data_IF_974748382336
#
_entry.id   IF_974748382336
#
_cell.length_a   1.000
_cell.length_b   1.000
_cell.length_c   1.000
_cell.angle_alpha   90.00
_cell.angle_beta   90.00
_cell.angle_gamma   90.00
#
_symmetry.space_group_name_H-M   'P 1'
#
loop_
_entity.id
_entity.type
_entity.pdbx_description
1 polymer ?
#
# COMPACT_ATOMS: atom_id res chain seq x y z
N UNK A 1 -32.93 6.95 1.17
CA UNK A 1 -32.00 6.71 1.01
C UNK A 1 -30.65 7.05 1.24
N UNK A 2 -30.61 6.27 2.84
CA UNK A 2 -29.08 6.91 3.30
C UNK A 2 -27.74 5.94 2.90
N UNK A 3 -27.64 6.64 1.17
CA UNK A 3 -26.27 5.77 0.68
C UNK A 3 -25.17 6.05 1.02
N UNK A 4 -24.99 5.71 2.70
CA UNK A 4 -23.27 5.87 3.38
C UNK A 4 -22.58 4.74 2.57
N UNK A 5 -22.59 4.10 1.75
CA UNK A 5 -21.89 3.30 1.46
C UNK A 5 -20.49 3.71 0.91
N UNK A 6 -19.28 4.04 1.99
CA UNK A 6 -18.44 4.25 2.12
C UNK A 6 -16.82 3.47 0.85
N UNK A 7 -17.64 2.73 0.47
CA UNK A 7 -17.25 2.31 -0.91
C UNK A 7 -16.44 3.02 -1.93
N UNK A 8 -17.68 3.81 -2.44
CA UNK A 8 -17.37 4.92 -3.30
C UNK A 8 -15.68 6.01 -2.96
N UNK A 9 -16.53 6.18 -1.80
CA UNK A 9 -14.82 6.84 -1.31
C UNK A 9 -13.40 6.07 -1.30
N UNK A 10 -13.82 4.96 -1.09
CA UNK A 10 -12.86 3.77 -0.78
C UNK A 10 -12.37 3.75 -2.84
N UNK A 11 -12.83 3.90 -3.67
CA UNK A 11 -12.51 3.57 -4.64
C UNK A 11 -12.24 4.71 -5.77
N UNK A 12 -12.75 5.98 -5.26
CA UNK A 12 -12.35 7.46 -5.79
C UNK A 12 -10.78 7.91 -5.05
N UNK A 13 -10.53 7.33 -4.28
CA UNK A 13 -8.93 7.32 -3.61
C UNK A 13 -8.19 6.47 -3.85
N UNK A 14 -8.54 5.48 -4.17
CA UNK A 14 -7.65 4.26 -4.89
C UNK A 14 -7.39 5.07 -6.04
N UNK A 15 -8.65 5.23 -7.18
CA UNK A 15 -8.44 5.67 -8.49
C UNK A 15 -7.12 6.83 -8.38
N UNK A 16 -7.55 8.17 -7.57
CA UNK A 16 -6.74 9.38 -7.40
C UNK A 16 -5.10 9.07 -7.41
N UNK A 17 -5.29 7.65 -6.39
CA UNK A 17 -3.59 7.59 -5.97
C UNK A 17 -2.94 6.45 -6.97
N UNK A 18 -4.03 6.00 -7.70
CA UNK A 18 -3.29 5.52 -9.06
C UNK A 18 -3.16 6.01 -10.01
N UNK A 19 -3.90 7.52 -10.63
CA UNK A 19 -3.88 8.28 -11.31
C UNK A 19 -2.22 8.65 -10.80
N UNK A 20 -2.05 9.48 -9.57
CA UNK A 20 -1.08 10.47 -9.48
C UNK A 20 0.13 9.03 -9.42
N UNK A 21 0.12 8.27 -8.57
CA UNK A 21 0.93 7.36 -9.07
C UNK A 21 1.60 7.01 -10.44
N UNK A 22 0.68 6.93 -11.49
CA UNK A 22 1.20 6.88 -12.70
C UNK A 22 2.35 8.10 -13.27
N UNK A 23 1.45 9.41 -13.13
CA UNK A 23 2.48 10.40 -13.47
C UNK A 23 3.93 10.30 -12.68
N UNK A 24 3.58 10.52 -10.78
CA UNK A 24 4.80 10.12 -10.31
C UNK A 24 5.84 9.01 -10.88
N UNK A 25 5.56 8.37 -11.42
CA UNK A 25 6.46 7.13 -12.06
C UNK A 25 7.11 7.71 -13.05
N UNK A 26 6.11 8.47 -13.79
CA UNK A 26 7.00 9.09 -15.35
C UNK A 26 8.09 10.00 -14.67
N UNK A 27 7.49 10.45 -13.87
CA UNK A 27 8.25 12.03 -13.28
C UNK A 27 9.81 10.93 -12.92
N UNK A 28 9.65 10.32 -11.87
CA UNK A 28 10.36 9.24 -11.61
C UNK A 28 11.35 8.44 -12.34
N UNK A 29 11.03 7.90 -13.30
CA UNK A 29 12.09 7.59 -14.57
C UNK A 29 12.95 8.36 -15.42
N UNK A 30 12.33 9.39 -15.62
CA UNK A 30 13.03 10.83 -16.17
C UNK A 30 14.31 11.29 -14.96
N UNK A 31 14.12 11.74 -13.90
CA UNK A 31 15.11 11.61 -13.06
C UNK A 31 16.26 10.65 -13.06
N UNK A 32 16.20 9.12 -12.99
CA UNK A 32 16.41 8.21 -12.57
C UNK A 32 17.68 7.83 -14.50
N UNK A 33 16.67 8.24 -15.46
CA UNK A 33 17.29 7.90 -16.56
C UNK A 33 18.32 9.26 -16.94
N UNK A 34 18.18 10.41 -16.48
CA UNK A 34 19.13 11.65 -16.19
C UNK A 34 20.42 11.00 -15.45
N UNK A 35 19.63 10.95 -14.02
CA UNK A 35 21.45 10.26 -13.20
C UNK A 35 22.25 9.23 -13.40
N UNK A 36 21.44 8.49 -14.45
CA UNK A 36 21.89 7.29 -15.44
C UNK A 36 23.40 7.78 -15.99
N UNK A 37 23.11 8.89 -16.47
CA UNK A 37 24.02 9.34 -17.30
C UNK A 37 23.57 9.05 -18.86
N UNK A 38 21.67 9.21 -19.14
CA UNK A 38 21.56 9.05 -20.46
C UNK A 38 22.49 10.31 -21.41
N UNK A 39 22.39 9.73 -22.62
CA UNK A 39 22.77 10.73 -23.71
C UNK A 39 21.76 10.68 -24.36
N UNK A 40 21.34 12.05 -24.69
CA UNK A 40 20.19 12.42 -25.89
C UNK A 40 20.95 11.99 -27.34
N UNK A 41 20.33 11.72 -27.94
CA UNK A 41 20.29 11.80 -29.60
C UNK A 41 20.77 13.63 -29.97
N UNK A 42 21.82 13.74 -30.83
CA UNK A 42 22.82 14.65 -31.59
C UNK A 42 21.60 14.70 -32.81
N UNK A 43 21.21 15.78 -33.09
CA UNK A 43 20.37 15.78 -34.82
C UNK A 43 19.52 15.35 -34.89
N UNK A 44 18.80 14.17 -34.09
CA UNK A 44 17.93 13.38 -34.24
C UNK A 44 18.55 12.14 -34.46
N UNK A 45 19.60 11.47 -34.72
CA UNK A 45 20.85 10.16 -34.71
C UNK A 45 20.34 9.61 -33.20
N UNK A 46 20.19 8.61 -33.21
CA UNK A 46 20.51 7.70 -31.81
C UNK A 46 21.46 7.65 -31.66
N UNK A 47 22.06 7.88 -29.90
CA UNK A 47 23.03 7.43 -30.01
C UNK A 47 24.16 6.06 -29.55
N UNK A 48 24.68 6.04 -29.03
CA UNK A 48 25.26 4.13 -28.70
C UNK A 48 25.24 4.94 -26.97
N UNK A 49 24.50 4.25 -26.12
CA UNK A 49 24.76 4.40 -25.16
C UNK A 49 25.50 3.20 -24.36
N UNK A 50 26.45 4.26 -22.87
CA UNK A 50 27.33 3.46 -22.56
C UNK A 50 26.99 2.19 -21.68
N UNK A 51 27.87 1.33 -21.78
CA UNK A 51 27.43 -0.39 -20.94
C UNK A 51 27.18 0.26 -19.67
N UNK A 52 27.60 0.99 -18.53
CA UNK A 52 27.29 1.35 -17.71
C UNK A 52 25.81 2.01 -17.00
N UNK A 53 25.46 2.90 -18.42
CA UNK A 53 24.07 3.17 -18.59
C UNK A 53 22.80 1.93 -18.36
N UNK A 54 23.58 1.43 -19.24
CA UNK A 54 22.50 -0.07 -19.81
C UNK A 54 22.46 -0.85 -18.35
N UNK A 55 23.44 -0.91 -17.68
CA UNK A 55 23.86 -1.92 -16.37
C UNK A 55 22.84 -0.93 -15.22
N UNK A 56 22.85 0.24 -15.02
CA UNK A 56 22.39 1.20 -14.28
C UNK A 56 20.84 1.07 -14.39
N UNK A 57 20.47 1.10 -15.83
CA UNK A 57 18.56 0.63 -15.99
C UNK A 57 18.11 0.00 -15.84
N UNK A 58 19.11 -1.65 -15.51
CA UNK A 58 19.09 -2.96 -15.12
C UNK A 58 18.38 -3.19 -13.88
N UNK A 59 19.61 -2.14 -13.03
CA UNK A 59 19.60 -2.89 -11.96
C UNK A 59 18.43 -1.58 -11.19
N UNK A 60 17.80 -0.30 -11.69
CA UNK A 60 17.23 0.43 -11.37
C UNK A 60 15.74 -0.94 -11.91
N UNK A 61 15.20 -1.07 -12.42
CA UNK A 61 14.10 -1.21 -13.48
C UNK A 61 13.94 -2.83 -12.44
N UNK A 62 15.05 -3.79 -12.50
CA UNK A 62 14.76 -4.92 -11.64
C UNK A 62 14.45 -4.53 -10.22
N UNK A 63 15.73 -3.64 -9.92
CA UNK A 63 15.97 -3.75 -7.60
C UNK A 63 15.22 -2.61 -7.32
N UNK A 64 14.36 -2.07 -8.20
CA UNK A 64 13.08 -0.94 -7.22
C UNK A 64 12.19 -1.77 -6.90
N UNK A 65 11.62 -2.37 -7.94
CA UNK A 65 10.42 -3.62 -8.10
C UNK A 65 10.46 -4.73 -6.88
N UNK A 66 11.75 -5.23 -6.92
CA UNK A 66 12.23 -6.27 -6.40
C UNK A 66 12.14 -5.53 -4.25
N UNK A 67 12.52 -4.59 -4.35
CA UNK A 67 12.55 -3.49 -2.98
C UNK A 67 11.41 -3.81 -2.76
N UNK A 68 10.38 -3.00 -3.44
CA UNK A 68 8.90 -2.61 -3.23
C UNK A 68 8.41 -4.48 -2.56
N UNK A 69 8.46 -5.18 -3.38
CA UNK A 69 8.03 -6.53 -3.39
C UNK A 69 8.67 -7.04 -1.57
N UNK A 70 9.70 -6.87 -1.40
CA UNK A 70 10.56 -6.96 -0.43
C UNK A 70 10.11 -6.67 1.07
N UNK A 71 9.80 -5.46 0.62
CA UNK A 71 8.95 -4.43 1.32
C UNK A 71 7.60 -4.57 1.96
N UNK A 72 6.75 -5.02 1.03
CA UNK A 72 5.62 -5.61 0.52
C UNK A 72 5.45 -7.25 1.79
N UNK A 73 6.40 -7.86 1.20
CA UNK A 73 6.39 -8.83 2.30
C UNK A 73 7.26 -8.94 3.61
N UNK A 74 7.99 -8.06 3.47
CA UNK A 74 8.25 -7.71 5.00
C UNK A 74 7.04 -7.16 5.65
N UNK A 75 6.12 -5.92 5.26
CA UNK A 75 4.99 -5.85 5.83
C UNK A 75 4.31 -6.38 6.64
N UNK A 76 3.64 -7.69 4.98
CA UNK A 76 2.88 -9.19 4.99
C UNK A 76 3.22 -9.82 6.76
N UNK A 77 4.95 -10.07 6.38
CA UNK A 77 5.01 -11.00 7.57
C UNK A 77 5.14 -10.61 8.88
N UNK A 78 5.25 -9.24 8.77
CA UNK A 78 4.81 -8.19 10.60
C UNK A 78 3.53 -8.55 10.88
N UNK A 79 2.47 -8.81 9.47
CA UNK A 79 1.09 -8.51 9.75
C UNK A 79 0.67 -9.51 10.85
N UNK A 80 0.49 -10.15 11.83
CA UNK A 80 0.04 -11.13 12.77
C UNK A 80 -1.60 -11.76 12.39
N UNK A 81 -1.99 -12.12 10.87
CA UNK A 81 -3.11 -12.59 10.68
C UNK A 81 -3.31 -14.33 10.74
N UNK A 82 -3.44 -14.54 11.85
CA UNK A 82 -3.40 -15.76 11.71
C UNK A 82 -5.46 -16.27 11.61
N UNK A 83 -5.56 -17.36 10.93
CA UNK A 83 -6.54 -17.99 10.39
C UNK A 83 -7.77 -17.76 11.38
N UNK A 84 -7.60 -17.97 12.61
CA UNK A 84 -8.54 -18.12 13.51
C UNK A 84 -9.19 -16.51 13.80
N UNK A 85 -7.77 -15.56 14.02
CA UNK A 85 -7.99 -13.78 13.86
C UNK A 85 -8.94 -13.43 13.05
N UNK A 86 -8.57 -13.86 11.40
CA UNK A 86 -9.52 -13.62 10.03
C UNK A 86 -10.64 -14.02 10.38
N UNK A 87 -10.81 -15.57 11.00
CA UNK A 87 -12.30 -16.24 10.75
C UNK A 87 -13.54 -15.55 11.81
N UNK A 88 -12.84 -14.96 13.00
CA UNK A 88 -13.47 -14.31 14.14
C UNK A 88 -13.92 -12.79 13.66
N UNK A 89 -13.08 -12.05 12.68
CA UNK A 89 -13.07 -10.90 12.20
C UNK A 89 -14.15 -10.62 11.62
N UNK A 90 -14.97 -11.76 10.62
CA UNK A 90 -15.80 -11.77 9.25
C UNK A 90 -17.07 -12.61 10.48
N UNK A 91 -17.02 -13.59 10.73
CA UNK A 91 -18.09 -13.81 11.86
C UNK A 91 -19.30 -12.87 12.44
N UNK A 92 -17.80 -11.72 13.31
CA UNK A 92 -18.73 -10.37 14.23
C UNK A 92 -19.00 -9.30 12.64
N UNK A 93 -18.08 -9.53 12.04
CA UNK A 93 -19.00 -8.63 10.92
C UNK A 93 -19.68 -8.85 9.98
N UNK A 94 -20.14 -10.24 9.64
CA UNK A 94 -21.28 -10.60 9.20
C UNK A 94 -22.66 -10.66 9.83
N UNK A 95 -22.25 -10.81 11.40
CA UNK A 95 -23.62 -10.27 12.45
C UNK A 95 -23.87 -9.30 12.23
N UNK A 96 -22.90 -8.01 12.44
CA UNK A 96 -23.39 -7.00 12.54
C UNK A 96 -24.07 -6.19 11.22
N UNK A 97 -24.00 -7.12 10.23
CA UNK A 97 -24.47 -6.43 8.84
C UNK A 97 -25.73 -7.17 9.05
N UNK A 98 -26.28 -7.74 9.30
CA UNK A 98 -27.55 -8.60 9.58
C UNK A 98 -27.86 -8.19 10.51
N UNK A 99 -27.74 -6.94 11.45
CA UNK A 99 -28.77 -6.48 12.66
C UNK A 99 -29.10 -7.29 13.70
N UNK A 100 -27.81 -8.95 13.76
CA UNK A 100 -28.35 -9.88 14.95
C UNK A 100 -27.37 -9.72 15.92
N UNK A 101 -28.12 -10.18 17.11
CA UNK A 101 -27.49 -9.47 18.50
C UNK A 101 -25.76 -10.81 18.06
N UNK A 102 -24.76 -10.37 18.83
CA UNK A 102 -23.53 -10.80 18.63
C UNK A 102 -23.69 -12.23 19.74
N UNK A 103 -23.40 -13.00 19.47
CA UNK A 103 -23.43 -14.80 20.54
C UNK A 103 -22.50 -13.61 21.61
N UNK A 104 -22.61 -14.06 22.46
CA UNK A 104 -21.72 -13.48 23.91
C UNK A 104 -20.58 -13.94 24.08
N UNK A 105 -19.78 -14.91 23.46
CA UNK A 105 -18.61 -15.12 23.11
C UNK A 105 -18.20 -14.31 22.08
N UNK A 106 -18.55 -13.76 20.84
CA UNK A 106 -19.06 -12.59 19.87
C UNK A 106 -18.71 -11.20 20.38
N UNK A 107 -19.50 -11.09 21.64
CA UNK A 107 -19.63 -9.74 22.31
C UNK A 107 -18.21 -10.03 23.29
N UNK A 108 -17.55 -10.67 23.73
CA UNK A 108 -16.53 -10.87 24.91
C UNK A 108 -15.13 -10.68 24.12
N UNK A 109 -15.10 -11.30 22.80
CA UNK A 109 -14.42 -10.80 21.64
C UNK A 109 -14.33 -9.41 21.44
N UNK A 110 -15.43 -8.90 21.00
CA UNK A 110 -15.63 -7.09 20.74
C UNK A 110 -15.06 -6.34 21.52
N UNK A 111 -15.60 -6.63 23.05
CA UNK A 111 -14.93 -5.95 24.15
C UNK A 111 -13.41 -5.72 23.80
N UNK A 112 -12.95 -6.83 24.27
CA UNK A 112 -11.41 -7.15 24.17
C UNK A 112 -10.39 -6.65 23.16
N UNK A 113 -11.33 -6.65 21.63
CA UNK A 113 -11.15 -5.93 20.47
C UNK A 113 -10.80 -4.88 19.98
N UNK A 114 -11.99 -4.08 20.69
CA UNK A 114 -12.28 -2.42 20.64
C UNK A 114 -10.95 -1.51 21.29
N UNK A 115 -10.77 -2.17 22.64
CA UNK A 115 -9.54 -1.28 23.14
C UNK A 115 -8.30 -1.73 22.28
N UNK A 116 -7.79 -2.47 21.54
CA UNK A 116 -6.54 -2.66 20.56
C UNK A 116 -6.93 -2.15 19.52
N UNK A 117 -8.11 -1.85 18.68
CA UNK A 117 -8.59 -1.18 18.01
C UNK A 117 -8.25 0.50 17.66
N UNK A 118 -9.11 0.61 19.24
CA UNK A 118 -8.84 2.29 19.46
C UNK A 118 -7.22 2.72 19.99
N UNK A 119 -6.34 1.69 20.34
CA UNK A 119 -5.76 1.85 21.09
C UNK A 119 -4.33 1.91 20.15
N UNK A 120 -4.59 1.75 18.62
CA UNK A 120 -3.75 2.21 17.73
C UNK A 120 -4.05 3.07 16.78
N UNK A 121 -4.81 4.01 17.27
CA UNK A 121 -4.96 5.43 17.05
C UNK A 121 -4.73 6.62 18.19
N UNK A 122 -4.27 5.57 18.98
CA UNK A 122 -3.67 6.52 19.92
C UNK A 122 -1.54 6.76 20.35
N UNK A 123 -1.14 5.59 19.40
CA UNK A 123 0.61 5.68 19.10
C UNK A 123 0.99 6.41 18.41
N UNK A 124 0.85 7.79 18.31
CA UNK A 124 1.20 8.86 17.05
C UNK A 124 0.57 10.20 17.98
N UNK A 125 0.47 10.58 19.03
CA UNK A 125 0.19 11.48 19.56
C UNK A 125 0.88 12.02 20.70
N UNK A 126 2.25 11.24 21.13
CA UNK A 126 3.14 11.13 22.05
C UNK A 126 4.55 11.42 21.86
N UNK A 127 4.76 11.59 20.86
CA UNK A 127 6.25 11.85 19.98
C UNK A 127 6.46 13.65 19.56
N UNK A 128 5.84 14.65 20.44
CA UNK A 128 6.29 16.21 20.19
C UNK A 128 6.35 16.55 21.49
N UNK A 129 6.99 16.16 22.63
CA UNK A 129 7.62 16.83 23.42
C UNK A 129 8.87 17.55 23.11
#
# INVERSE_FOLDING_TARGET
MSGARREGLYSGIFALFRKAGGAFILFLVGVLIEAAGYRAPVGGAPQAQTPGFVRSLTAIFTGLPALCVGLALFAAWRYPLSRERLDRVRRINAALRRGEALSPEDQAARSELLPLMAGSASRKDGSRA
#
